data_IF_280672631495
#
_entry.id   IF_280672631495
#
_cell.length_a   1.000
_cell.length_b   1.000
_cell.length_c   1.000
_cell.angle_alpha   90.00
_cell.angle_beta   90.00
_cell.angle_gamma   90.00
#
_symmetry.space_group_name_H-M   'P 1'
#
loop_
_entity.id
_entity.type
_entity.pdbx_description
1 polymer ?
#
# COMPACT_ATOMS: atom_id res chain seq x y z
N UNK A 1 2.63 -29.57 -9.04
CA UNK A 1 2.00 -30.17 -7.61
C UNK A 1 2.59 -30.30 -6.37
N UNK A 2 2.60 -28.96 -5.72
CA UNK A 2 3.32 -29.29 -4.56
C UNK A 2 2.46 -28.29 -3.49
N UNK A 3 1.80 -28.82 -2.29
CA UNK A 3 1.20 -28.93 -1.26
C UNK A 3 1.10 -28.35 -0.53
N UNK A 4 1.20 -26.68 -0.22
CA UNK A 4 1.60 -25.99 0.66
C UNK A 4 0.70 -26.22 2.39
N UNK A 5 0.98 -27.01 3.23
CA UNK A 5 0.70 -27.19 4.26
C UNK A 5 1.22 -26.25 4.74
N UNK A 6 0.69 -24.78 5.11
CA UNK A 6 0.60 -24.14 5.93
C UNK A 6 0.15 -24.25 7.48
N UNK A 7 -0.82 -25.39 7.63
CA UNK A 7 -1.59 -25.65 8.89
C UNK A 7 -1.07 -27.03 9.58
N UNK A 8 0.54 -26.95 9.99
CA UNK A 8 0.69 -27.64 11.51
C UNK A 8 2.16 -27.06 11.99
N UNK A 9 1.84 -26.81 13.28
CA UNK A 9 3.06 -26.32 13.65
C UNK A 9 3.40 -24.83 14.26
N UNK A 10 2.75 -24.04 14.73
CA UNK A 10 3.41 -23.88 16.04
C UNK A 10 2.03 -22.46 16.86
N UNK A 11 1.70 -23.64 18.12
CA UNK A 11 1.37 -22.79 19.30
C UNK A 11 2.13 -22.21 20.14
N UNK A 12 2.64 -20.83 19.94
CA UNK A 12 3.20 -19.39 20.51
C UNK A 12 3.53 -18.40 19.71
N UNK A 13 3.08 -18.03 19.05
CA UNK A 13 2.83 -16.20 18.89
C UNK A 13 1.60 -15.70 17.70
N UNK A 14 0.83 -15.24 18.27
CA UNK A 14 -0.36 -14.89 17.11
C UNK A 14 0.22 -13.64 16.81
N UNK A 15 0.27 -13.72 14.90
CA UNK A 15 0.18 -12.66 14.33
C UNK A 15 1.87 -11.87 13.86
N UNK A 16 2.47 -12.94 13.45
CA UNK A 16 3.79 -12.09 12.83
C UNK A 16 4.33 -13.30 11.12
N UNK A 17 4.02 -13.06 10.07
CA UNK A 17 4.26 -13.38 9.21
C UNK A 17 5.57 -13.79 8.46
N UNK A 18 6.60 -12.84 9.67
CA UNK A 18 8.04 -12.69 9.46
C UNK A 18 8.95 -12.34 10.48
N UNK A 19 9.47 -13.90 11.25
CA UNK A 19 10.25 -13.26 12.58
C UNK A 19 11.07 -12.21 12.71
N UNK A 20 10.47 -11.68 14.14
CA UNK A 20 11.31 -10.48 14.33
C UNK A 20 12.53 -10.12 14.37
N UNK A 21 13.36 -11.57 14.51
CA UNK A 21 15.04 -11.87 15.06
C UNK A 21 15.65 -11.30 14.04
N UNK A 22 15.09 -11.70 12.90
CA UNK A 22 15.15 -11.93 11.48
C UNK A 22 15.50 -10.94 10.68
N UNK A 23 14.40 -10.03 10.50
CA UNK A 23 14.58 -8.92 10.36
C UNK A 23 15.28 -8.04 11.08
N UNK A 24 15.41 -7.72 12.15
CA UNK A 24 16.46 -6.99 12.55
C UNK A 24 17.82 -7.36 12.51
N UNK A 25 18.41 -8.51 12.24
CA UNK A 25 19.25 -9.07 11.68
C UNK A 25 19.91 -8.44 10.45
N UNK A 26 18.38 -8.81 9.12
CA UNK A 26 18.41 -8.04 8.06
C UNK A 26 18.47 -6.64 8.25
N UNK A 27 18.08 -6.08 9.10
CA UNK A 27 18.61 -4.43 9.05
C UNK A 27 19.64 -3.92 9.33
N UNK A 28 20.57 -4.57 10.73
CA UNK A 28 21.66 -4.03 11.06
C UNK A 28 22.51 -4.01 10.06
N UNK A 29 22.08 -5.35 9.27
CA UNK A 29 23.64 -5.35 7.49
C UNK A 29 23.11 -4.28 7.01
N UNK A 30 21.83 -4.28 6.98
CA UNK A 30 21.53 -3.32 5.96
C UNK A 30 22.26 -1.87 6.08
N UNK A 31 22.05 -1.41 7.63
CA UNK A 31 22.54 -0.28 7.78
C UNK A 31 24.04 -0.25 7.64
N UNK A 32 25.07 -1.16 8.26
CA UNK A 32 26.36 -1.42 7.72
C UNK A 32 27.00 -1.19 6.55
N UNK A 33 26.07 -1.33 5.64
CA UNK A 33 26.26 -1.89 4.30
C UNK A 33 26.06 -0.21 3.41
N UNK A 34 24.40 0.28 3.79
CA UNK A 34 23.44 1.83 2.95
C UNK A 34 24.10 2.69 3.39
N UNK A 35 23.83 2.35 4.95
CA UNK A 35 23.38 4.12 5.40
C UNK A 35 24.07 5.08 5.27
N UNK A 36 25.44 4.72 5.59
CA UNK A 36 26.45 5.54 5.39
C UNK A 36 26.46 6.53 3.78
N UNK A 37 26.10 5.72 3.26
CA UNK A 37 26.39 6.30 1.62
C UNK A 37 25.25 6.95 1.31
N UNK A 38 23.94 6.18 1.53
CA UNK A 38 22.98 6.53 1.51
C UNK A 38 22.62 8.36 1.59
N UNK A 39 22.92 8.05 3.37
CA UNK A 39 22.57 9.32 3.88
C UNK A 39 23.72 10.75 3.56
N UNK A 40 24.74 10.66 3.21
CA UNK A 40 25.85 11.51 2.30
C UNK A 40 25.48 12.29 1.26
N UNK A 41 24.88 11.05 0.15
CA UNK A 41 24.30 11.39 -1.15
C UNK A 41 23.04 11.79 -1.28
N UNK A 42 22.50 12.37 0.02
CA UNK A 42 20.81 12.54 0.26
C UNK A 42 21.06 13.54 -0.43
N UNK A 43 19.55 14.60 -1.45
CA UNK A 43 19.63 14.94 -2.17
C UNK A 43 17.96 15.92 -2.14
N UNK A 44 17.17 15.17 -0.90
CA UNK A 44 15.47 15.78 -0.75
C UNK A 44 15.96 16.49 0.32
N UNK A 45 15.04 17.65 0.23
CA UNK A 45 14.86 18.45 1.28
C UNK A 45 14.69 18.29 2.76
N UNK A 46 13.80 16.78 3.12
CA UNK A 46 13.65 16.32 3.99
C UNK A 46 14.55 15.66 4.57
N UNK A 47 14.67 15.54 6.03
CA UNK A 47 16.10 15.13 6.82
C UNK A 47 16.05 13.48 6.09
N UNK A 48 17.90 13.36 6.07
CA UNK A 48 17.94 12.15 5.25
C UNK A 48 17.49 10.33 6.54
N UNK A 49 18.19 10.90 7.77
CA UNK A 49 18.08 9.74 8.71
C UNK A 49 16.42 9.28 9.08
N UNK A 50 15.81 10.14 8.93
CA UNK A 50 14.33 9.58 9.09
C UNK A 50 13.65 8.89 8.13
N UNK A 51 14.21 8.83 6.68
CA UNK A 51 13.47 8.33 5.68
C UNK A 51 14.43 7.28 4.69
N UNK A 52 16.14 7.28 5.05
CA UNK A 52 17.06 6.02 4.95
C UNK A 52 16.63 4.79 5.76
N UNK A 53 16.79 5.44 7.37
CA UNK A 53 16.54 4.55 8.25
C UNK A 53 14.86 3.65 8.22
N UNK A 54 14.22 4.44 7.64
CA UNK A 54 12.81 4.02 7.22
C UNK A 54 12.78 2.86 6.11
N UNK A 55 13.48 3.23 5.24
CA UNK A 55 13.28 2.45 3.96
C UNK A 55 14.25 1.18 4.04
N UNK A 56 15.45 1.46 5.05
CA UNK A 56 15.85 0.36 5.14
C UNK A 56 15.21 -0.73 6.33
N UNK A 57 14.33 -0.27 6.63
CA UNK A 57 13.85 -1.25 7.71
C UNK A 57 12.91 -1.57 6.99
N UNK A 58 12.26 -1.79 5.95
CA UNK A 58 10.97 -1.88 5.01
C UNK A 58 11.97 -2.85 4.28
N UNK A 59 12.88 -2.79 3.34
CA UNK A 59 14.01 -3.25 2.81
C UNK A 59 13.93 -4.71 3.75
N UNK A 60 14.58 -4.33 4.99
CA UNK A 60 14.59 -5.63 5.86
C UNK A 60 13.70 -6.84 5.88
N UNK A 61 12.23 -5.93 6.34
CA UNK A 61 10.92 -7.16 6.25
C UNK A 61 10.56 -7.61 4.89
N UNK A 62 10.95 -6.68 3.70
CA UNK A 62 10.59 -7.45 2.62
C UNK A 62 11.36 -8.83 1.97
N UNK A 63 12.70 -8.60 2.40
CA UNK A 63 13.94 -9.28 2.19
C UNK A 63 13.38 -10.73 2.56
N UNK A 64 13.28 -11.07 4.17
CA UNK A 64 12.74 -11.68 5.02
C UNK A 64 11.32 -12.15 4.54
N UNK A 65 10.47 -11.70 4.08
CA UNK A 65 9.50 -11.96 3.94
C UNK A 65 9.60 -12.66 2.40
N UNK A 66 10.37 -12.01 1.30
CA UNK A 66 10.19 -12.87 -0.05
C UNK A 66 11.12 -14.34 0.22
N UNK A 67 11.89 -14.07 1.31
CA UNK A 67 12.30 -15.42 1.61
C UNK A 67 11.05 -16.82 1.76
N UNK A 68 10.59 -16.60 2.48
CA UNK A 68 9.48 -17.69 3.32
C UNK A 68 8.54 -17.57 1.82
N UNK A 69 8.24 -16.20 1.16
CA UNK A 69 7.23 -16.56 -0.38
C UNK A 69 7.87 -16.82 -1.42
N UNK A 70 9.11 -16.67 -1.85
CA UNK A 70 9.26 -17.24 -3.06
C UNK A 70 10.68 -18.53 -2.79
N UNK A 71 11.11 -18.39 -1.23
CA UNK A 71 12.02 -19.48 -1.39
C UNK A 71 13.75 -18.92 -2.04
N UNK A 72 13.83 -17.79 -1.71
CA UNK A 72 14.67 -16.98 -2.35
C UNK A 72 16.04 -16.29 -1.27
N UNK A 73 17.06 -16.26 -1.44
CA UNK A 73 18.02 -15.24 -0.71
C UNK A 73 18.54 -14.49 -1.39
N UNK A 74 19.05 -13.01 -0.76
CA UNK A 74 19.80 -12.50 -1.18
C UNK A 74 21.06 -12.73 -1.72
N UNK A 75 21.34 -11.65 -3.21
CA UNK A 75 22.87 -12.16 -3.87
C UNK A 75 23.56 -12.57 -2.94
N UNK A 76 23.63 -11.15 -2.10
CA UNK A 76 24.46 -11.31 -0.92
C UNK A 76 25.01 -12.29 0.05
N UNK A 77 23.98 -13.24 0.29
CA UNK A 77 24.19 -14.13 1.19
C UNK A 77 24.35 -15.78 0.62
N UNK A 78 23.41 -15.45 -1.18
CA UNK A 78 23.31 -17.04 -1.29
C UNK A 78 24.42 -17.87 -1.28
N UNK A 79 25.04 -18.68 -0.70
CA UNK A 79 26.04 -19.66 -0.94
C UNK A 79 26.10 -20.83 -2.38
N UNK A 80 24.56 -20.73 -2.64
CA UNK A 80 24.64 -21.49 -4.09
C UNK A 80 23.27 -20.72 -4.51
N UNK A 81 23.39 -20.92 -6.14
CA UNK A 81 22.29 -20.22 -6.95
C UNK A 81 20.63 -20.89 -6.39
N UNK A 82 20.09 -19.99 -5.71
CA UNK A 82 18.72 -20.31 -5.78
C UNK A 82 18.15 -20.92 -6.93
N UNK A 83 17.22 -22.42 -6.67
CA UNK A 83 16.67 -23.01 -8.02
C UNK A 83 15.98 -22.40 -8.15
N UNK A 84 14.56 -21.71 -7.21
CA UNK A 84 13.68 -20.42 -8.10
C UNK A 84 13.66 -19.04 -8.02
N UNK A 85 13.90 -18.53 -9.55
CA UNK A 85 14.24 -17.60 -10.23
C UNK A 85 13.23 -16.15 -9.60
N UNK A 86 13.60 -15.27 -8.92
CA UNK A 86 12.47 -14.39 -8.07
C UNK A 86 11.65 -13.98 -9.53
N UNK A 87 10.54 -14.06 -10.03
CA UNK A 87 9.41 -13.06 -10.85
C UNK A 87 9.54 -11.77 -10.86
N UNK A 88 10.41 -10.75 -9.49
CA UNK A 88 10.44 -9.58 -9.58
C UNK A 88 9.58 -8.39 -8.63
N UNK A 89 9.77 -7.20 -8.69
CA UNK A 89 9.01 -6.31 -7.71
C UNK A 89 8.53 -5.22 -8.80
N UNK A 90 7.52 -4.46 -8.23
CA UNK A 90 7.22 -3.31 -8.71
C UNK A 90 6.99 -2.41 -7.86
N UNK A 91 7.73 -1.22 -7.24
CA UNK A 91 7.28 -0.41 -5.99
C UNK A 91 6.15 1.34 -6.71
N UNK A 92 5.25 0.99 -6.87
CA UNK A 92 4.29 2.11 -7.21
C UNK A 92 4.31 3.17 -7.16
N UNK A 93 4.92 3.70 -5.56
CA UNK A 93 5.07 5.04 -5.77
C UNK A 93 6.65 5.41 -4.56
N UNK A 94 7.07 4.89 -5.31
CA UNK A 94 8.52 4.35 -4.57
C UNK A 94 9.78 5.73 -4.19
N UNK A 95 8.77 6.77 -4.49
CA UNK A 95 9.03 8.01 -3.74
C UNK A 95 10.67 8.59 -3.76
N UNK A 96 11.14 8.59 -2.63
CA UNK A 96 12.93 9.08 -2.83
C UNK A 96 14.05 7.60 -3.70
N UNK A 97 13.27 6.46 -4.08
CA UNK A 97 13.76 5.46 -4.23
C UNK A 97 14.90 4.55 -3.78
N UNK A 98 15.22 5.10 -2.20
CA UNK A 98 16.00 4.07 -1.30
C UNK A 98 15.68 2.26 -1.35
N UNK A 99 14.39 2.49 -1.28
CA UNK A 99 13.81 0.91 -1.02
C UNK A 99 14.31 0.11 -2.35
N UNK A 100 13.93 1.01 -3.70
CA UNK A 100 14.60 0.32 -4.80
C UNK A 100 15.32 -0.25 -4.91
N UNK A 101 16.47 1.07 -4.82
CA UNK A 101 18.29 1.12 -4.71
C UNK A 101 18.43 -0.27 -4.04
N UNK A 102 17.85 -0.40 -2.49
CA UNK A 102 18.63 -1.51 -1.88
C UNK A 102 18.41 -3.16 -2.14
N UNK A 103 16.83 -3.04 -2.85
CA UNK A 103 16.52 -4.73 -2.86
C UNK A 103 17.21 -4.53 -4.71
N UNK A 104 17.58 -3.38 -5.55
CA UNK A 104 18.18 -3.94 -6.58
C UNK A 104 19.90 -4.61 -6.44
N UNK A 105 20.42 -3.56 -5.34
CA UNK A 105 21.82 -4.04 -4.67
C UNK A 105 22.12 -5.18 -4.28
N UNK A 106 20.72 -5.97 -3.35
CA UNK A 106 20.99 -6.95 -2.79
C UNK A 106 19.93 -8.18 -3.62
N UNK A 107 20.19 -7.74 -5.61
CA UNK A 107 20.08 -8.47 -6.34
C UNK A 107 18.53 -8.72 -6.60
N UNK A 108 17.72 -8.65 -6.09
CA UNK A 108 16.24 -8.60 -6.74
C UNK A 108 16.17 -7.32 -8.05
N UNK A 109 15.27 -8.56 -9.18
CA UNK A 109 14.69 -7.79 -10.53
C UNK A 109 13.59 -7.39 -9.92
N UNK A 110 13.34 -5.84 -9.95
CA UNK A 110 12.79 -4.61 -10.02
C UNK A 110 12.38 -3.64 -10.42
N UNK A 111 11.84 -2.65 -10.57
CA UNK A 111 11.51 -1.33 -10.74
C UNK A 111 10.76 -0.04 -9.70
N UNK A 112 10.82 0.75 -10.00
CA UNK A 112 10.36 1.57 -8.68
C UNK A 112 9.16 2.44 -9.59
N UNK A 113 8.33 3.00 -9.37
CA UNK A 113 7.62 4.11 -10.39
C UNK A 113 7.24 5.23 -9.45
N UNK A 114 6.97 6.62 -9.54
CA UNK A 114 6.75 7.96 -8.81
C UNK A 114 6.17 8.81 -9.66
N UNK A 115 5.03 9.57 -9.42
CA UNK A 115 4.33 10.52 -10.08
C UNK A 115 5.42 11.59 -10.61
N UNK A 116 6.35 11.81 -9.37
CA UNK A 116 7.70 12.96 -10.20
C UNK A 116 8.87 12.27 -10.04
N UNK A 117 9.75 12.86 -10.80
CA UNK A 117 11.50 12.18 -10.58
C UNK A 117 11.94 13.25 -9.55
N UNK A 118 12.26 12.33 -8.43
CA UNK A 118 12.98 12.59 -7.57
C UNK A 118 14.26 13.22 -7.43
N UNK A 119 14.96 13.70 -6.70
CA UNK A 119 15.90 14.65 -6.93
C UNK A 119 17.61 13.58 -6.55
N UNK A 120 17.04 12.86 -5.83
CA UNK A 120 17.92 11.57 -4.75
C UNK A 120 18.18 10.69 -6.21
N UNK A 121 17.28 10.43 -7.18
CA UNK A 121 17.38 9.25 -8.18
C UNK A 121 18.66 9.48 -8.72
N UNK A 122 19.45 11.10 -9.22
CA UNK A 122 20.45 11.31 -9.93
C UNK A 122 21.66 10.76 -9.15
N UNK A 123 21.46 10.77 -7.69
CA UNK A 123 22.62 9.91 -6.71
C UNK A 123 23.01 8.55 -7.15
N UNK A 124 22.31 8.20 -7.51
CA UNK A 124 22.08 6.21 -7.83
C UNK A 124 22.93 5.82 -8.88
N UNK A 125 23.36 4.48 -8.81
CA UNK A 125 23.59 4.38 -10.03
C UNK A 125 23.42 4.38 -11.12
N UNK A 126 23.73 4.63 -12.62
CA UNK A 126 22.90 4.59 -13.88
C UNK A 126 21.98 3.57 -14.01
N UNK A 127 22.40 2.01 -13.65
CA UNK A 127 21.42 0.68 -13.74
C UNK A 127 20.43 0.55 -13.27
N UNK A 128 20.48 2.08 -11.74
CA UNK A 128 19.26 1.64 -10.91
C UNK A 128 18.42 3.10 -11.17
N UNK A 129 19.19 4.02 -11.74
CA UNK A 129 18.24 5.55 -12.33
C UNK A 129 17.44 4.38 -13.76
N UNK A 130 17.50 3.62 -14.92
CA UNK A 130 16.89 2.98 -15.16
C UNK A 130 15.78 2.13 -15.15
N UNK A 131 15.49 2.10 -13.50
CA UNK A 131 14.60 1.25 -13.14
C UNK A 131 13.91 2.03 -12.44
N UNK A 132 13.96 3.43 -12.18
CA UNK A 132 13.22 4.49 -11.55
C UNK A 132 12.60 4.93 -12.42
N UNK A 133 11.17 4.83 -12.53
CA UNK A 133 10.42 5.15 -13.76
C UNK A 133 9.36 6.61 -13.32
N UNK A 134 9.72 7.74 -13.61
CA UNK A 134 8.84 8.78 -13.43
C UNK A 134 7.22 9.24 -14.56
N UNK A 135 6.42 8.86 -14.04
CA UNK A 135 5.46 8.47 -14.35
C UNK A 135 3.85 8.39 -13.88
N UNK A 136 2.74 8.75 -13.39
CA UNK A 136 1.61 8.80 -12.78
C UNK A 136 0.51 7.40 -13.16
N UNK A 137 0.68 7.00 -12.38
CA UNK A 137 -0.58 6.22 -12.10
C UNK A 137 -2.06 6.45 -12.14
N UNK A 138 -2.79 5.61 -13.36
CA UNK A 138 -4.10 5.56 -12.82
C UNK A 138 -4.78 4.89 -13.00
N UNK A 139 -5.41 4.35 -11.61
CA UNK A 139 -6.22 2.97 -11.97
C UNK A 139 -7.19 2.62 -13.02
N UNK A 140 -6.78 1.21 -13.74
CA UNK A 140 -7.36 1.03 -14.85
C UNK A 140 -9.17 1.45 -15.13
N UNK A 141 -9.91 1.57 -13.84
CA UNK A 141 -10.96 1.15 -13.89
C UNK A 141 -11.58 2.96 -14.03
N UNK A 142 -11.09 4.01 -13.63
CA UNK A 142 -10.80 5.34 -14.03
C UNK A 142 -10.72 5.52 -15.37
N UNK A 143 -9.50 5.08 -15.89
CA UNK A 143 -9.03 4.95 -17.45
C UNK A 143 -10.29 4.65 -18.22
N UNK A 144 -10.82 3.57 -17.86
CA UNK A 144 -11.78 3.00 -18.61
C UNK A 144 -13.49 3.97 -18.55
N UNK A 145 -13.36 4.84 -17.49
CA UNK A 145 -14.78 5.25 -17.22
C UNK A 145 -14.20 6.86 -17.92
N UNK A 146 -13.42 7.07 -18.22
CA UNK A 146 -13.71 8.44 -18.79
C UNK A 146 -13.53 8.32 -20.63
N UNK A 147 -13.76 7.40 -21.00
CA UNK A 147 -13.19 6.73 -22.29
C UNK A 147 -13.32 8.04 -23.16
N UNK A 148 -11.71 8.21 -22.95
CA UNK A 148 -10.91 8.81 -23.56
C UNK A 148 -10.01 8.51 -24.55
N UNK A 149 -9.64 8.40 -25.65
CA UNK A 149 -8.99 8.20 -26.75
C UNK A 149 -7.59 8.48 -25.92
N UNK A 150 -7.25 9.68 -25.30
CA UNK A 150 -6.61 10.60 -24.80
C UNK A 150 -5.35 9.77 -23.99
N UNK A 151 -5.93 8.83 -23.14
CA UNK A 151 -5.40 8.42 -21.98
C UNK A 151 -4.49 7.08 -22.51
N UNK A 152 -3.91 7.09 -22.65
CA UNK A 152 -2.66 6.56 -23.20
C UNK A 152 -2.84 4.88 -21.92
N UNK A 153 -2.65 3.59 -22.28
CA UNK A 153 -2.72 2.51 -21.23
C UNK A 153 -1.14 2.91 -21.16
N UNK A 154 -0.21 3.52 -21.27
CA UNK A 154 1.26 4.35 -20.43
C UNK A 154 1.22 4.56 -18.93
N UNK A 155 -0.44 4.95 -18.84
CA UNK A 155 -0.61 5.35 -17.07
C UNK A 155 -1.16 4.25 -16.55
N UNK A 156 -1.52 3.05 -16.92
CA UNK A 156 -2.08 1.89 -15.93
C UNK A 156 -0.39 1.52 -15.55
N UNK A 157 -0.69 0.11 -14.31
CA UNK A 157 0.01 -0.21 -14.03
C UNK A 157 0.13 -1.37 -15.05
N UNK A 158 1.51 -1.51 -15.43
CA UNK A 158 1.01 -2.69 -16.22
C UNK A 158 1.53 -4.41 -16.05
N UNK A 159 1.42 -4.69 -17.30
CA UNK A 159 1.16 -6.75 -17.26
C UNK A 159 2.76 -6.94 -16.79
N UNK A 160 2.73 -7.23 -15.72
CA UNK A 160 3.85 -7.92 -14.87
C UNK A 160 3.98 -9.52 -14.84
N UNK A 161 5.27 -10.21 -14.42
CA UNK A 161 4.40 -11.67 -14.88
C UNK A 161 4.25 -12.34 -13.39
N UNK A 162 3.46 -13.50 -13.56
CA UNK A 162 3.05 -14.09 -12.49
C UNK A 162 4.03 -14.29 -10.93
N UNK A 163 3.40 -13.66 -9.99
CA UNK A 163 3.98 -13.72 -8.96
C UNK A 163 4.77 -12.33 -8.57
N UNK A 164 4.72 -11.86 -9.26
CA UNK A 164 5.92 -10.47 -9.54
C UNK A 164 4.67 -9.81 -8.29
N UNK A 165 5.64 -8.73 -7.47
CA UNK A 165 5.41 -8.41 -6.04
C UNK A 165 5.29 -7.51 -6.07
N UNK A 166 3.90 -6.35 -5.40
CA UNK A 166 3.55 -5.35 -5.53
C UNK A 166 3.78 -4.14 -4.00
N UNK A 167 4.75 -3.56 -4.59
CA UNK A 167 5.08 -2.48 -3.08
C UNK A 167 3.76 -1.27 -3.38
N UNK A 168 3.81 -0.91 -2.28
CA UNK A 168 2.68 0.79 -1.85
C UNK A 168 3.75 0.63 -0.62
N UNK A 169 4.45 1.82 -0.99
CA UNK A 169 5.03 1.91 0.27
C UNK A 169 4.57 3.49 0.84
N UNK A 170 4.13 3.57 1.15
CA UNK A 170 3.63 4.90 1.74
C UNK A 170 2.71 5.63 0.42
N UNK A 171 1.79 4.91 -0.23
CA UNK A 171 1.38 5.43 -1.31
C UNK A 171 0.52 6.62 -1.40
N UNK A 172 -0.01 7.42 -0.50
CA UNK A 172 -1.08 8.37 -0.56
C UNK A 172 -2.52 7.57 -0.98
N UNK A 173 -2.47 8.10 -1.82
CA UNK A 173 -3.91 8.16 -2.70
C UNK A 173 -4.28 6.55 -3.35
N UNK A 174 -2.57 6.11 -3.66
CA UNK A 174 -2.61 4.46 -4.34
C UNK A 174 -2.65 3.62 -3.28
N UNK A 175 -3.23 4.13 -1.94
CA UNK A 175 -3.25 2.63 -0.67
C UNK A 175 -4.37 2.04 -1.08
N UNK A 176 -5.18 2.63 -0.81
CA UNK A 176 -6.53 1.79 -1.17
C UNK A 176 -6.85 1.45 -2.75
N UNK A 177 -5.73 1.63 -3.24
CA UNK A 177 -6.10 1.31 -4.90
C UNK A 177 -5.24 -0.11 -4.79
N UNK A 178 -4.08 -0.20 -3.71
CA UNK A 178 -2.91 -1.22 -3.98
C UNK A 178 -3.54 -2.71 -4.62
N UNK A 179 -4.90 -3.79 -4.03
CA UNK A 179 -5.22 -4.18 -4.14
C UNK A 179 -6.09 -5.10 -5.00
N UNK A 180 -6.68 -3.50 -6.15
CA UNK A 180 -7.53 -3.03 -7.42
C UNK A 180 -6.32 -3.72 -8.27
N UNK A 181 -5.08 -2.80 -7.96
CA UNK A 181 -4.46 -2.45 -9.12
C UNK A 181 -3.14 -3.72 -9.28
N UNK A 182 -2.49 -4.48 -8.28
CA UNK A 182 -2.35 -6.18 -8.05
C UNK A 182 -3.08 -6.73 -8.56
N UNK A 183 -4.52 -6.78 -8.22
CA UNK A 183 -5.66 -8.01 -9.27
C UNK A 183 -5.74 -7.47 -10.52
N UNK A 184 -5.85 -6.14 -11.11
CA UNK A 184 -5.82 -6.10 -12.31
C UNK A 184 -4.68 -6.43 -13.66
N UNK A 185 -3.54 -6.04 -12.57
CA UNK A 185 -2.38 -6.40 -13.44
C UNK A 185 -2.41 -7.77 -14.01
N UNK A 186 -2.63 -8.48 -13.27
CA UNK A 186 -3.12 -10.09 -13.28
C UNK A 186 -4.46 -10.69 -13.34
N UNK A 187 -5.89 -10.28 -13.97
CA UNK A 187 -6.62 -10.85 -13.16
C UNK A 187 -6.77 -12.19 -13.23
N UNK A 188 -6.27 -13.06 -13.95
CA UNK A 188 -5.94 -14.99 -14.12
C UNK A 188 -5.09 -15.17 -12.94
N UNK A 189 -3.93 -14.19 -11.73
CA UNK A 189 -3.87 -14.72 -10.99
C UNK A 189 -3.58 -13.48 -10.38
N UNK A 190 -4.08 -13.03 -9.40
CA UNK A 190 -3.71 -11.54 -8.66
C UNK A 190 -2.31 -11.31 -8.27
N UNK A 191 -1.64 -10.24 -8.24
CA UNK A 191 -0.27 -10.31 -7.79
C UNK A 191 0.02 -10.26 -6.25
N UNK A 192 0.72 -11.04 -5.57
CA UNK A 192 1.16 -10.44 -4.02
C UNK A 192 1.21 -8.99 -3.53
N UNK A 193 1.35 -8.17 -3.01
CA UNK A 193 1.47 -7.17 -2.31
C UNK A 193 1.78 -6.64 -1.44
N UNK A 194 2.47 -5.49 -0.68
CA UNK A 194 2.43 -5.01 0.50
C UNK A 194 2.41 -3.65 0.42
N UNK A 195 0.91 -3.13 1.11
CA UNK A 195 0.68 -1.86 1.47
C UNK A 195 1.02 -1.43 2.32
N UNK A 196 1.64 -0.37 2.80
CA UNK A 196 1.80 0.33 4.01
C UNK A 196 1.60 1.61 4.14
N UNK A 197 0.47 1.92 4.48
CA UNK A 197 -0.57 2.83 4.56
C UNK A 197 0.09 4.52 5.36
N UNK A 198 -0.44 5.40 4.97
CA UNK A 198 -0.08 6.85 5.18
C UNK A 198 -1.30 7.89 5.47
N UNK A 199 -1.36 8.18 4.83
CA UNK A 199 -2.77 9.09 4.13
C UNK A 199 -3.92 8.75 3.72
N UNK A 200 -4.78 9.17 4.53
CA UNK A 200 -6.39 8.79 4.11
C UNK A 200 -7.11 9.84 2.90
N UNK A 201 -7.14 8.73 1.81
CA UNK A 201 -7.90 9.30 1.21
C UNK A 201 -9.04 8.15 0.57
N UNK A 202 -9.74 9.01 -0.41
CA UNK A 202 -11.22 8.19 -0.84
C UNK A 202 -10.49 7.63 -2.31
N UNK A 203 -11.11 6.90 -3.10
CA UNK A 203 -11.18 6.38 -4.44
C UNK A 203 -10.49 7.31 -5.51
N UNK A 204 -11.67 8.42 -4.86
CA UNK A 204 -11.29 9.96 -5.71
C UNK A 204 -10.16 10.80 -6.11
N UNK A 205 -9.18 9.94 -4.44
CA UNK A 205 -8.53 11.28 -4.20
C UNK A 205 -8.52 12.18 -3.09
N UNK A 206 -9.70 12.35 -2.83
CA UNK A 206 -10.10 13.49 -2.05
C UNK A 206 -9.54 12.75 -0.63
N UNK A 207 -9.64 13.93 0.32
CA UNK A 207 -8.99 13.49 1.87
C UNK A 207 -10.07 13.19 2.36
N UNK A 208 -10.31 11.86 2.92
CA UNK A 208 -11.55 11.40 3.63
C UNK A 208 -10.94 10.17 4.99
N UNK A 209 -11.58 10.37 5.89
CA UNK A 209 -11.68 9.46 7.44
C UNK A 209 -12.78 8.15 7.30
N UNK A 210 -11.95 7.60 6.70
CA UNK A 210 -12.67 5.71 6.98
C UNK A 210 -13.86 5.71 8.45
N UNK A 211 -14.65 4.92 8.30
CA UNK A 211 -15.20 4.82 9.63
C UNK A 211 -14.41 3.44 10.52
N UNK A 212 -14.18 3.29 11.98
CA UNK A 212 -13.33 2.33 12.39
C UNK A 212 -14.10 1.03 12.00
N UNK A 213 -13.62 0.25 12.44
CA UNK A 213 -14.55 -1.42 12.22
C UNK A 213 -15.26 -1.61 12.88
N UNK A 214 -16.49 -1.93 12.68
CA UNK A 214 -17.08 -2.06 13.59
C UNK A 214 -16.97 -3.53 14.44
N UNK A 215 -16.98 -3.64 15.81
CA UNK A 215 -16.82 -4.71 16.39
C UNK A 215 -18.44 -5.83 16.18
N UNK A 216 -18.07 -6.60 15.96
CA UNK A 216 -19.01 -7.97 15.82
C UNK A 216 -19.19 -8.06 17.23
N UNK A 217 -20.70 -7.50 17.62
CA UNK A 217 -21.07 -7.59 19.11
C UNK A 217 -21.34 -9.14 19.27
N UNK A 218 -20.30 -9.80 19.73
CA UNK A 218 -20.40 -11.27 20.72
C UNK A 218 -20.81 -10.95 22.16
N UNK A 219 -22.64 -10.71 21.88
CA UNK A 219 -22.75 -10.55 23.14
C UNK A 219 -24.10 -10.40 22.39
N UNK A 220 -24.64 -11.33 21.64
CA UNK A 220 -26.42 -12.12 21.99
C UNK A 220 -26.46 -13.29 22.73
N UNK A 221 -26.69 -12.66 24.42
CA UNK A 221 -27.57 -13.04 24.98
C UNK A 221 -27.34 -12.41 26.77
N UNK A 222 -28.70 -12.39 26.93
CA UNK A 222 -29.05 -11.77 28.39
C UNK A 222 -29.14 -10.49 28.45
N UNK A 223 -30.21 -9.65 28.07
CA UNK A 223 -31.49 -9.20 28.86
C UNK A 223 -32.29 -8.13 27.91
N UNK A 224 -33.34 -8.98 27.76
CA UNK A 224 -34.36 -8.12 27.05
C UNK A 224 -35.16 -6.97 28.11
N UNK A 225 -35.66 -5.97 27.78
CA UNK A 225 -36.35 -5.16 29.04
C UNK A 225 -35.94 -3.72 29.21
N UNK A 226 -35.98 -2.88 28.06
CA UNK A 226 -36.90 -1.31 28.38
C UNK A 226 -37.10 -0.43 27.15
N UNK A 227 -38.02 -0.15 27.08
CA UNK A 227 -37.96 0.93 25.67
C UNK A 227 -37.89 2.59 26.07
N UNK A 228 -36.81 2.84 24.69
CA UNK A 228 -36.91 4.27 24.94
C UNK A 228 -35.81 4.72 24.19
N UNK A 229 -36.05 5.68 23.18
CA UNK A 229 -35.38 6.77 22.22
C UNK A 229 -34.25 5.97 21.54
N UNK A 230 -34.41 5.71 20.38
CA UNK A 230 -33.56 6.06 18.89
C UNK A 230 -33.24 7.58 18.90
N UNK A 231 -32.13 8.24 19.45
CA UNK A 231 -31.33 9.38 18.61
C UNK A 231 -30.22 8.91 17.93
N UNK A 232 -30.35 9.03 16.69
CA UNK A 232 -29.47 8.89 15.77
C UNK A 232 -28.35 10.16 15.71
N UNK A 233 -27.81 10.04 16.39
CA UNK A 233 -26.22 10.86 16.58
C UNK A 233 -25.87 10.83 15.57
N UNK A 234 -25.87 11.98 15.02
CA UNK A 234 -25.22 12.62 13.69
C UNK A 234 -23.77 13.44 14.33
N UNK A 235 -22.76 12.73 14.83
CA UNK A 235 -21.46 12.89 15.45
C UNK A 235 -20.99 14.41 13.58
N UNK A 236 -21.41 15.83 14.43
CA UNK A 236 -20.51 16.42 13.45
C UNK A 236 -18.93 16.29 13.56
N UNK A 237 -18.11 15.68 12.79
CA UNK A 237 -16.57 15.43 13.22
C UNK A 237 -15.79 16.39 12.94
N UNK A 238 -16.17 17.52 12.70
CA UNK A 238 -15.28 18.73 12.22
C UNK A 238 -14.66 19.57 13.71
N UNK A 239 -15.41 19.53 14.37
CA UNK A 239 -14.87 19.64 15.83
C UNK A 239 -13.99 19.70 15.94
N UNK A 240 -12.79 20.94 15.56
CA UNK A 240 -11.87 20.70 16.33
C UNK A 240 -11.93 21.21 17.77
N UNK A 241 -11.04 20.75 19.10
CA UNK A 241 -11.38 21.40 20.31
C UNK A 241 -11.07 22.57 20.66
N UNK A 242 -11.97 23.29 20.47
CA UNK A 242 -11.70 25.10 20.58
C UNK A 242 -11.07 25.24 21.91
N UNK A 243 -10.48 24.34 22.44
CA UNK A 243 -9.86 24.19 24.46
C UNK A 243 -8.62 23.77 24.05
N UNK A 244 -7.37 24.54 24.42
CA UNK A 244 -5.98 24.26 24.83
C UNK A 244 -5.84 23.56 26.16
N UNK A 245 -6.49 22.36 26.28
CA UNK A 245 -7.06 21.29 27.07
C UNK A 245 -5.46 20.49 27.18
N UNK A 246 -4.14 20.95 27.74
CA UNK A 246 -3.12 19.66 27.87
C UNK A 246 -3.40 18.52 28.30
N UNK A 247 -4.35 18.47 29.33
CA UNK A 247 -4.32 16.96 29.71
C UNK A 247 -5.70 16.42 28.32
N UNK A 248 -6.47 16.90 28.24
CA UNK A 248 -7.19 15.78 27.42
C UNK A 248 -6.73 15.59 26.00
N UNK A 249 -5.41 16.25 25.49
CA UNK A 249 -4.88 16.41 24.51
C UNK A 249 -3.52 14.81 24.77
N UNK A 250 -2.94 15.24 25.76
CA UNK A 250 -2.40 13.85 26.31
C UNK A 250 -2.98 12.54 26.92
N UNK A 251 -4.56 12.44 26.98
CA UNK A 251 -5.02 11.43 27.28
C UNK A 251 -5.48 10.80 25.66
N UNK A 252 -5.84 11.86 24.97
CA UNK A 252 -6.00 11.13 23.21
C UNK A 252 -4.68 10.76 22.65
N UNK A 253 -3.97 11.44 22.55
CA UNK A 253 -2.37 10.78 22.15
C UNK A 253 -2.06 9.23 23.35
N UNK A 254 -2.04 8.83 24.45
CA UNK A 254 -1.39 7.69 25.20
C UNK A 254 -3.46 6.93 24.60
N UNK A 255 -4.36 7.10 24.66
CA UNK A 255 -5.10 6.71 23.82
C UNK A 255 -4.65 5.82 22.47
N UNK A 256 -4.47 6.76 21.87
CA UNK A 256 -3.63 6.57 20.49
C UNK A 256 -2.57 5.97 20.54
N UNK A 257 -2.06 5.28 21.51
CA UNK A 257 -1.08 4.53 21.75
C UNK A 257 -1.58 2.92 21.66
N UNK A 258 -2.55 3.07 22.40
CA UNK A 258 -3.34 1.69 22.49
C UNK A 258 -3.44 0.51 21.21
N UNK A 259 -3.78 -0.63 20.89
CA UNK A 259 -4.07 -1.47 20.23
C UNK A 259 -5.74 -0.94 19.68
N UNK A 260 -6.65 -0.46 20.56
CA UNK A 260 -7.79 0.19 20.22
C UNK A 260 -7.72 1.58 19.91
N UNK A 261 -6.93 1.94 20.45
CA UNK A 261 -6.73 3.41 19.56
C UNK A 261 -6.59 3.81 18.22
N UNK A 262 -5.10 2.80 17.86
CA UNK A 262 -4.82 2.27 16.60
C UNK A 262 -5.68 2.28 15.87
N UNK A 263 -6.60 0.98 16.06
CA UNK A 263 -7.55 0.63 15.27
C UNK A 263 -8.51 1.94 14.86
N UNK A 264 -8.80 2.76 16.06
CA UNK A 264 -9.84 3.77 16.06
C UNK A 264 -9.34 5.01 15.34
N UNK A 265 -8.22 4.97 15.08
CA UNK A 265 -7.56 6.00 14.08
C UNK A 265 -7.85 6.01 12.80
N UNK A 266 -7.58 7.40 12.08
CA UNK A 266 -7.48 7.71 10.85
C UNK A 266 -6.74 6.75 10.29
N UNK A 267 -5.34 6.32 10.60
CA UNK A 267 -4.65 5.45 9.86
C UNK A 267 -5.23 3.82 10.03
N UNK A 268 -5.66 3.38 11.48
CA UNK A 268 -6.24 2.02 11.27
C UNK A 268 -7.01 1.88 10.82
N UNK A 269 -8.57 3.18 10.42
CA UNK A 269 -9.41 2.80 9.48
C UNK A 269 -9.24 2.31 8.12
N UNK A 270 -8.58 3.15 7.65
CA UNK A 270 -7.45 3.58 6.35
C UNK A 270 -6.99 1.34 5.99
N UNK A 271 -6.38 1.49 7.10
CA UNK A 271 -5.88 -0.16 7.22
C UNK A 271 -6.77 -1.14 7.22
N UNK A 272 -8.01 -0.98 7.85
CA UNK A 272 -9.27 -2.03 7.82
C UNK A 272 -9.49 -1.86 6.73
N UNK A 273 -10.34 -0.67 6.07
CA UNK A 273 -11.00 -0.80 4.62
C UNK A 273 -9.78 -1.23 3.41
N UNK A 274 -8.57 -0.61 3.30
CA UNK A 274 -7.46 -1.76 2.57
C UNK A 274 -7.33 -3.48 2.55
N UNK A 275 -7.85 -3.66 3.80
CA UNK A 275 -7.53 -5.06 4.05
C UNK A 275 -9.20 -5.50 3.65
N UNK A 276 -10.22 -5.23 4.00
CA UNK A 276 -11.60 -5.27 3.90
C UNK A 276 -11.87 -5.34 1.64
N UNK A 277 -11.48 -4.25 1.05
CA UNK A 277 -11.33 -4.25 -0.29
C UNK A 277 -10.53 -5.50 -0.95
N UNK A 278 -9.48 -5.56 0.24
CA UNK A 278 -8.64 -7.24 -0.62
C UNK A 278 -8.80 -8.34 -0.27
N UNK A 279 -9.77 -8.57 1.08
CA UNK A 279 -10.68 -9.72 0.82
C UNK A 279 -11.74 -9.67 -0.21
N UNK A 280 -12.46 -9.09 -0.50
CA UNK A 280 -14.01 -9.03 -1.18
C UNK A 280 -13.01 -9.20 -2.65
N UNK A 281 -12.02 -9.07 -3.02
CA UNK A 281 -11.12 -8.80 -4.22
C UNK A 281 -10.83 -10.79 -4.52
N UNK A 282 -10.52 -11.55 -3.58
CA UNK A 282 -10.49 -13.04 -2.78
C UNK A 282 -9.19 -12.94 -2.33
N UNK A 283 -8.05 -12.13 -1.90
CA UNK A 283 -7.10 -12.20 -1.39
C UNK A 283 -6.95 -13.01 -0.01
N UNK A 284 -6.10 -13.53 0.28
CA UNK A 284 -5.47 -13.94 1.70
C UNK A 284 -4.67 -13.38 2.39
N UNK A 285 -5.57 -12.17 3.17
CA UNK A 285 -4.93 -10.90 3.56
C UNK A 285 -4.42 -11.05 5.48
N UNK A 286 -3.08 -10.32 5.57
CA UNK A 286 -2.49 -10.62 6.85
C UNK A 286 -2.17 -9.38 7.10
N UNK A 287 -2.26 -8.77 8.53
CA UNK A 287 -1.68 -7.65 9.05
C UNK A 287 -0.61 -7.84 9.81
N UNK A 288 0.66 -7.43 9.29
CA UNK A 288 2.05 -7.37 10.20
C UNK A 288 2.70 -5.70 10.66
N UNK A 289 2.92 -6.04 12.05
CA UNK A 289 3.48 -4.97 12.63
C UNK A 289 4.89 -4.58 12.30
N UNK A 290 5.20 -3.52 11.21
CA UNK A 290 6.63 -3.10 10.86
C UNK A 290 7.51 -2.08 11.97
N UNK A 291 8.61 -2.69 12.13
CA UNK A 291 9.83 -2.53 13.43
C UNK A 291 10.39 -0.98 12.59
N UNK A 292 9.99 -0.22 11.95
CA UNK A 292 10.35 0.96 11.37
C UNK A 292 10.14 2.13 12.58
N UNK A 293 11.06 2.93 12.03
CA UNK A 293 11.51 4.40 13.01
C UNK A 293 10.07 5.34 12.79
N UNK A 294 8.95 4.86 12.62
CA UNK A 294 7.61 5.67 12.11
C UNK A 294 6.16 5.18 12.93
N UNK A 295 5.12 5.81 13.46
CA UNK A 295 4.37 5.34 13.41
C UNK A 295 3.22 4.76 12.50
N UNK A 296 3.20 5.22 11.26
CA UNK A 296 2.96 4.25 10.18
C UNK A 296 2.84 3.33 9.79
N UNK A 297 3.23 2.29 11.33
CA UNK A 297 4.08 0.91 11.24
C UNK A 297 3.01 -0.34 10.44
N UNK A 298 1.67 -0.16 9.96
CA UNK A 298 1.41 -1.80 9.68
C UNK A 298 1.58 -2.12 8.48
N UNK A 299 1.65 -2.84 7.76
CA UNK A 299 2.34 -3.34 6.84
C UNK A 299 0.96 -4.68 6.64
N UNK A 300 0.25 -4.30 4.90
CA UNK A 300 -0.72 -5.39 4.63
C UNK A 300 0.05 -6.46 3.93
N UNK A 301 -0.52 -7.32 3.92
CA UNK A 301 0.03 -8.31 3.12
C UNK A 301 -1.01 -8.99 2.39
N UNK A 302 -1.22 -9.07 0.92
CA UNK A 302 -2.59 -9.90 0.08
C UNK A 302 -1.81 -10.94 -0.74
N UNK A 303 -1.79 -12.12 -0.29
CA UNK A 303 -1.34 -13.03 -1.38
C UNK A 303 -2.47 -13.48 -2.01
N UNK A 304 -2.43 -14.53 -2.83
CA UNK A 304 -3.21 -15.63 -3.66
C UNK A 304 -3.97 -16.38 -2.46
N UNK A 305 -5.35 -16.36 -2.26
CA UNK A 305 -5.77 -17.56 -1.77
C UNK A 305 -5.79 -19.11 -2.94
N UNK A 306 -5.59 -20.14 -2.13
CA UNK A 306 -5.28 -21.46 -2.60
C UNK A 306 -6.86 -21.97 -3.89
N UNK A 307 -7.44 -21.28 -4.12
CA UNK A 307 -9.03 -21.61 -4.94
C UNK A 307 -8.53 -20.51 -6.18
N UNK A 308 -8.21 -21.20 -7.08
CA UNK A 308 -7.93 -20.49 -8.43
C UNK A 308 -9.47 -20.57 -9.20
N UNK A 309 -10.30 -21.25 -8.44
CA UNK A 309 -11.65 -21.45 -9.68
C UNK A 309 -12.34 -19.91 -9.30
N UNK A 310 -12.15 -18.82 -8.59
CA UNK A 310 -12.90 -17.86 -7.97
C UNK A 310 -12.41 -17.02 -8.92
N UNK A 311 -11.65 -16.55 -10.00
CA UNK A 311 -11.04 -15.48 -10.31
C UNK A 311 -11.53 -15.01 -11.71
N UNK A 312 -12.47 -15.63 -12.57
CA UNK A 312 -13.15 -15.74 -13.91
C UNK A 312 -14.38 -14.54 -13.45
N UNK A 313 -14.09 -13.77 -12.45
CA UNK A 313 -15.31 -12.36 -12.38
C UNK A 313 -14.80 -11.43 -11.22
N UNK A 314 -13.22 -11.42 -11.32
CA UNK A 314 -12.61 -10.58 -10.45
C UNK A 314 -12.71 -9.07 -10.55
N UNK A 315 -12.30 -9.18 -11.88
CA UNK A 315 -12.90 -7.72 -12.46
C UNK A 315 -14.49 -7.08 -12.38
N UNK A 316 -15.42 -7.90 -12.53
CA UNK A 316 -16.53 -7.76 -12.38
C UNK A 316 -16.87 -7.50 -10.82
N UNK A 317 -16.04 -7.95 -9.76
CA UNK A 317 -15.95 -7.57 -8.33
C UNK A 317 -15.52 -6.34 -8.17
N UNK A 318 -13.93 -5.93 -8.77
CA UNK A 318 -13.55 -4.80 -8.54
C UNK A 318 -14.73 -3.99 -9.05
N UNK A 319 -15.01 -3.81 -10.19
CA UNK A 319 -15.85 -3.16 -11.05
C UNK A 319 -16.97 -2.58 -10.18
N UNK A 320 -17.83 -3.39 -9.00
CA UNK A 320 -18.89 -3.28 -8.45
C UNK A 320 -18.32 -2.90 -6.57
N UNK A 321 -16.64 -3.01 -6.49
CA UNK A 321 -16.21 -2.17 -5.59
C UNK A 321 -15.98 -0.79 -5.97
N UNK A 322 -15.44 -0.56 -7.07
CA UNK A 322 -15.36 0.85 -7.64
C UNK A 322 -16.22 1.81 -7.91
N UNK A 323 -17.60 1.40 -7.83
CA UNK A 323 -18.44 2.26 -8.02
C UNK A 323 -19.07 2.18 -7.05
N UNK A 324 -19.37 1.46 -5.90
CA UNK A 324 -19.76 1.55 -4.24
C UNK A 324 -19.29 2.40 -3.97
N UNK A 325 -17.43 2.71 -3.61
CA UNK A 325 -16.86 3.12 -3.47
C UNK A 325 -16.54 5.00 -3.92
N UNK A 326 -16.77 5.42 -5.48
CA UNK A 326 -17.23 5.95 -5.87
C UNK A 326 -18.74 6.62 -5.61
N UNK A 327 -19.75 6.65 -4.89
CA UNK A 327 -20.89 6.81 -4.96
C UNK A 327 -20.55 8.13 -4.21
N UNK A 328 -19.88 7.98 -3.21
CA UNK A 328 -19.76 9.01 -2.06
C UNK A 328 -19.13 10.15 -2.68
N UNK A 329 -18.44 10.00 -4.30
CA UNK A 329 -17.61 10.96 -4.65
C UNK A 329 -18.65 11.74 -5.96
N UNK A 330 -20.16 11.07 -5.93
CA UNK A 330 -20.89 11.55 -7.05
C UNK A 330 -20.96 10.87 -8.60
N UNK A 331 -19.88 9.37 -7.83
CA UNK A 331 -19.57 8.15 -9.37
C UNK A 331 -18.88 7.92 -9.74
N UNK A 332 -18.46 7.01 -10.53
CA UNK A 332 -17.04 6.65 -10.68
C UNK A 332 -16.50 7.50 -11.95
N UNK A 333 -17.21 8.19 -12.74
CA UNK A 333 -17.08 9.31 -13.84
C UNK A 333 -16.27 10.61 -12.83
N UNK A 334 -17.53 10.71 -12.37
CA UNK A 334 -16.77 12.04 -11.57
C UNK A 334 -15.69 11.58 -10.54
N UNK A 335 -15.25 11.01 -9.53
CA UNK A 335 -14.24 10.30 -9.19
C UNK A 335 -13.01 10.24 -10.17
N UNK A 336 -13.19 9.77 -11.17
CA UNK A 336 -12.25 9.08 -12.30
C UNK A 336 -11.68 11.07 -12.65
N UNK A 337 -12.55 11.47 -13.05
CA UNK A 337 -12.29 12.96 -13.45
C UNK A 337 -11.35 13.80 -12.49
N UNK A 338 -11.82 13.77 -10.95
CA UNK A 338 -11.14 14.17 -9.89
C UNK A 338 -9.87 13.95 -10.15
N UNK A 339 -9.58 13.02 -10.06
CA UNK A 339 -8.74 11.60 -10.29
C UNK A 339 -7.59 12.67 -11.00
N UNK A 340 -7.62 12.68 -12.46
CA UNK A 340 -7.17 12.93 -13.44
C UNK A 340 -6.75 14.63 -13.69
N UNK A 341 -7.76 15.12 -13.24
CA UNK A 341 -7.39 16.62 -12.66
C UNK A 341 -6.42 16.81 -11.80
N UNK A 342 -6.39 16.00 -11.07
CA UNK A 342 -5.21 16.12 -9.82
C UNK A 342 -3.55 15.59 -10.39
N UNK A 343 -3.62 14.65 -11.36
CA UNK A 343 -2.68 13.82 -11.88
C UNK A 343 -1.88 14.77 -12.65
N UNK A 344 -2.94 16.02 -13.79
CA UNK A 344 -2.37 16.14 -14.27
C UNK A 344 -1.50 17.87 -14.01
N UNK A 345 -2.11 18.13 -12.53
CA UNK A 345 -1.46 19.26 -11.81
C UNK A 345 0.02 18.74 -11.90
N UNK A 346 -0.07 17.58 -11.02
CA UNK A 346 1.65 16.80 -10.96
C UNK A 346 2.29 16.83 -11.96
N UNK A 347 2.10 17.02 -13.30
CA UNK A 347 2.62 16.91 -14.62
C UNK A 347 2.01 17.96 -15.59
N UNK A 348 2.69 19.13 -15.36
CA UNK A 348 2.35 19.97 -16.99
C UNK A 348 2.62 19.77 -18.06
N UNK A 349 3.10 18.31 -18.45
CA UNK A 349 2.94 17.75 -19.68
C UNK A 349 1.40 17.10 -19.97
N UNK A 350 0.58 16.71 -19.21
CA UNK A 350 -0.39 15.51 -19.37
C UNK A 350 -1.82 16.86 -19.10
N UNK A 351 -1.42 18.15 -18.99
CA UNK A 351 -2.46 19.18 -19.34
C UNK A 351 -2.41 19.48 -20.77
N UNK A 352 -1.42 19.28 -21.64
CA UNK A 352 -1.29 19.65 -22.76
C UNK A 352 -2.46 18.45 -23.82
N UNK A 353 -2.38 17.40 -23.41
CA UNK A 353 -2.81 16.19 -24.42
C UNK A 353 -4.54 15.70 -23.55
N UNK A 354 -4.72 16.38 -22.37
CA UNK A 354 -6.12 16.51 -21.83
C UNK A 354 -6.88 17.55 -22.05
N UNK A 355 -6.24 18.71 -22.25
CA UNK A 355 -7.06 19.71 -22.43
C UNK A 355 -7.43 20.32 -24.12
N UNK A 356 -6.80 19.32 -24.75
CA UNK A 356 -7.37 19.49 -26.37
C UNK A 356 -8.78 18.43 -26.14
N UNK A 357 -8.91 17.75 -25.41
CA UNK A 357 -10.16 16.41 -25.84
C UNK A 357 -11.30 17.04 -24.76
N UNK A 358 -11.02 17.74 -23.43
CA UNK A 358 -12.10 17.88 -23.17
C UNK A 358 -13.08 19.61 -23.44
N UNK A 359 -12.77 20.42 -24.22
CA UNK A 359 -12.93 21.73 -24.99
C UNK A 359 -13.46 20.85 -26.40
N UNK A 360 -13.33 20.11 -26.70
CA UNK A 360 -14.12 19.58 -27.92
C UNK A 360 -15.61 18.79 -27.56
N UNK A 361 -15.86 18.67 -26.59
CA UNK A 361 -17.39 18.09 -25.94
C UNK A 361 -18.25 19.50 -24.99
#
# INVERSE_FOLDING_TARGET
>A
MARNNFAKDTATNKNTLVPHDLVQKTYARLNDIYAQRLCDNWAEEAEPAKHVFEDLAIAAFIIELWRSLYDISPKSEALEPSSSKFPGFVDMACGNGVLVYVLLMEGYSGSGIDARRRKSWKTFPEFIQDRLIERVLVPRPFIHAIESDDIDMEYELGNYPEGTFIISNHADELTIWTPIMAALARSEAPLPFLAIPCCSHSFSGDRYRYSPPQKENISQELKEDEPGSQKKFTIDQNAQPASGDLKALRFLKEKEKTEEGISESMYGSLAAKTMEVAREIGYAVQENKLQIPSTRNIGIIGTQSVSTREYRDIERVILGIVERECEMDGGIQVAAKKWVERAQNLHTSIAEGIAEGIAMH
#
